data_IF_113517777340
#
_entry.id   IF_113517777340
#
_cell.length_a   1.000
_cell.length_b   1.000
_cell.length_c   1.000
_cell.angle_alpha   90.00
_cell.angle_beta   90.00
_cell.angle_gamma   90.00
#
_symmetry.space_group_name_H-M   'P 1'
#
loop_
_entity.id
_entity.type
_entity.pdbx_description
1 polymer ?
#
# COMPACT_ATOMS: atom_id res chain seq x y z
N UNK A 1 -23.20 -0.44 28.94
CA UNK A 1 -22.30 -0.90 29.35
C UNK A 1 -21.72 -1.01 30.44
N UNK A 2 -21.59 -0.28 31.13
CA UNK A 2 -20.20 0.11 32.50
C UNK A 2 -21.26 -1.02 33.28
N UNK A 3 -22.52 -0.93 33.67
CA UNK A 3 -23.58 -1.57 34.60
C UNK A 3 -23.56 -3.09 34.27
N UNK A 4 -22.96 -4.13 32.52
CA UNK A 4 -23.84 -4.86 32.28
C UNK A 4 -22.95 -6.15 32.64
N UNK A 5 -22.16 -6.11 33.36
CA UNK A 5 -20.97 -7.27 34.31
C UNK A 5 -20.41 -8.18 32.97
N UNK A 6 -20.05 -7.29 31.68
CA UNK A 6 -19.38 -8.14 31.09
C UNK A 6 -18.26 -8.73 31.13
N UNK A 7 -17.72 -9.97 30.57
CA UNK A 7 -16.97 -11.27 31.22
C UNK A 7 -15.39 -10.47 30.94
N UNK A 8 -15.48 -9.47 30.22
CA UNK A 8 -14.27 -9.10 29.64
C UNK A 8 -14.49 -7.19 29.97
N UNK A 9 -12.91 -6.71 29.67
CA UNK A 9 -12.83 -5.09 29.72
C UNK A 9 -13.06 -4.63 28.11
N UNK A 10 -14.39 -3.62 28.29
CA UNK A 10 -14.44 -2.91 27.27
C UNK A 10 -13.44 -1.42 27.45
N UNK A 11 -12.65 -1.02 26.63
CA UNK A 11 -12.04 0.04 25.96
C UNK A 11 -12.60 0.42 24.91
N UNK A 12 -13.04 2.31 24.80
CA UNK A 12 -13.24 3.02 23.94
C UNK A 12 -11.79 3.61 23.78
N UNK A 13 -11.66 3.75 22.53
CA UNK A 13 -10.13 4.63 21.74
C UNK A 13 -10.27 5.41 20.66
N UNK A 14 -10.28 6.68 21.58
CA UNK A 14 -10.76 7.72 20.77
C UNK A 14 -9.47 8.63 19.64
N UNK A 15 -8.98 8.13 18.89
CA UNK A 15 -7.68 9.17 18.10
C UNK A 15 -8.19 9.84 16.98
N UNK A 16 -6.99 11.00 17.14
CA UNK A 16 -7.13 11.94 16.03
C UNK A 16 -6.17 11.41 14.86
N UNK A 17 -5.77 12.57 14.03
CA UNK A 17 -4.77 12.48 13.39
C UNK A 17 -4.80 11.64 11.84
N UNK A 18 -6.08 10.60 11.57
CA UNK A 18 -6.06 9.70 11.07
C UNK A 18 -6.09 9.97 9.78
N UNK A 19 -6.11 10.87 9.04
CA UNK A 19 -6.00 11.13 7.82
C UNK A 19 -4.68 11.83 7.34
N UNK A 20 -3.86 12.36 8.14
CA UNK A 20 -2.49 12.69 8.13
C UNK A 20 -1.62 11.48 8.47
N UNK A 21 -2.17 10.43 9.07
CA UNK A 21 -1.26 9.77 9.42
C UNK A 21 -0.56 9.69 10.37
N UNK A 22 -0.97 10.35 10.99
CA UNK A 22 0.08 11.46 12.35
C UNK A 22 1.00 10.81 13.53
N UNK A 23 2.03 10.99 14.05
CA UNK A 23 2.78 10.30 15.12
C UNK A 23 1.70 10.62 16.83
N UNK A 24 0.92 11.64 16.59
CA UNK A 24 -0.01 11.61 18.02
C UNK A 24 -1.11 10.88 17.59
N UNK A 25 -1.67 10.28 16.59
CA UNK A 25 -3.32 9.39 16.89
C UNK A 25 -2.58 7.69 17.08
N UNK A 26 -3.78 7.00 16.65
CA UNK A 26 -3.78 5.99 16.94
C UNK A 26 -2.32 5.61 18.47
N UNK A 27 -1.39 5.62 17.25
CA UNK A 27 0.17 5.52 17.71
C UNK A 27 0.33 5.89 19.10
N UNK A 28 0.17 7.09 19.16
CA UNK A 28 0.39 7.63 20.71
C UNK A 28 -0.59 6.63 21.51
N UNK A 29 -1.73 6.16 21.08
CA UNK A 29 -2.47 5.70 22.74
C UNK A 29 -2.32 4.65 22.88
N UNK A 30 -1.90 4.07 21.82
CA UNK A 30 -1.28 2.17 22.09
C UNK A 30 -0.76 1.81 23.21
N UNK A 31 0.74 2.22 23.80
CA UNK A 31 1.36 2.19 25.04
C UNK A 31 0.40 2.21 26.27
N UNK A 32 -0.98 3.11 25.98
CA UNK A 32 -1.62 3.45 27.43
C UNK A 32 -2.68 2.44 27.31
N UNK A 33 -3.19 1.21 26.36
CA UNK A 33 -4.28 0.90 26.25
C UNK A 33 -4.05 -0.83 27.29
N UNK A 34 -2.19 -1.02 26.73
CA UNK A 34 -2.05 -2.19 27.11
C UNK A 34 -2.76 -3.13 26.16
N UNK A 35 -2.28 -4.64 26.93
CA UNK A 35 -2.43 -6.18 25.54
C UNK A 35 -3.82 -5.75 25.69
N UNK A 36 -4.04 -6.01 24.07
CA UNK A 36 -5.42 -6.01 23.54
C UNK A 36 -5.35 -7.52 22.96
N UNK A 37 -6.69 -8.08 23.09
CA UNK A 37 -7.12 -9.21 22.52
C UNK A 37 -7.50 -9.19 21.54
N UNK A 38 -8.46 -7.84 21.01
CA UNK A 38 -9.57 -8.00 19.86
C UNK A 38 -9.30 -6.48 19.53
N UNK A 39 -9.78 -5.67 18.39
CA UNK A 39 -10.20 -4.53 18.42
C UNK A 39 -10.93 -4.81 17.14
N UNK A 40 -12.54 -3.78 17.64
CA UNK A 40 -13.25 -3.03 16.37
C UNK A 40 -12.96 -1.82 16.24
N UNK A 41 -12.58 -1.33 14.92
CA UNK A 41 -12.11 -0.02 14.19
C UNK A 41 -13.47 0.58 13.74
N UNK A 42 -13.84 1.82 14.08
CA UNK A 42 -15.03 2.33 13.40
C UNK A 42 -14.64 3.37 12.13
N UNK A 43 -14.98 2.36 10.94
CA UNK A 43 -15.38 3.39 9.68
C UNK A 43 -16.43 3.63 8.72
N UNK A 44 -16.36 4.60 8.31
CA UNK A 44 -18.01 4.36 7.19
C UNK A 44 -17.74 3.43 6.44
N UNK A 45 -18.16 2.24 6.71
CA UNK A 45 -18.27 1.01 6.14
C UNK A 45 -19.38 0.53 5.49
N UNK A 46 -20.76 1.93 5.37
CA UNK A 46 -22.42 1.41 5.45
C UNK A 46 -22.55 0.05 6.66
N UNK A 47 -22.00 -0.29 7.66
CA UNK A 47 -22.34 -1.25 8.77
C UNK A 47 -22.16 -2.44 7.94
N UNK A 48 -20.74 -2.61 7.25
CA UNK A 48 -20.40 -3.89 6.68
C UNK A 48 -18.93 -3.99 7.57
N UNK A 49 -18.56 -5.01 7.97
CA UNK A 49 -17.51 -5.74 8.39
C UNK A 49 -16.14 -6.07 7.54
N UNK A 50 -15.04 -5.11 7.67
CA UNK A 50 -13.88 -5.01 6.89
C UNK A 50 -13.44 -6.63 7.23
N UNK A 51 -12.47 -7.39 6.86
CA UNK A 51 -11.81 -8.33 7.62
C UNK A 51 -10.99 -8.30 6.70
N UNK A 52 -10.22 -7.70 6.01
CA UNK A 52 -8.94 -8.05 5.24
C UNK A 52 -8.35 -6.10 4.99
N UNK A 53 -7.56 -6.05 4.76
CA UNK A 53 -7.48 -4.63 4.21
C UNK A 53 -5.50 -5.00 3.76
N UNK A 54 -5.64 -4.19 2.24
CA UNK A 54 -4.73 -4.31 1.63
C UNK A 54 -3.39 -3.11 2.47
N UNK A 55 -2.26 -3.42 2.03
CA UNK A 55 -1.32 -2.67 2.34
C UNK A 55 -1.15 -1.39 1.74
N UNK A 56 -0.22 -0.54 1.40
CA UNK A 56 0.07 0.24 0.76
C UNK A 56 1.57 0.90 0.98
N UNK A 57 2.16 0.93 -0.14
CA UNK A 57 3.59 1.47 -1.05
C UNK A 57 3.54 2.56 -1.84
N UNK A 58 4.03 3.82 -1.96
CA UNK A 58 3.82 4.53 -2.88
C UNK A 58 5.20 4.68 -2.90
N UNK A 59 6.22 4.18 -4.53
CA UNK A 59 6.93 4.24 -4.85
C UNK A 59 7.35 5.81 -5.60
N UNK A 60 8.49 6.39 -5.45
CA UNK A 60 9.10 7.60 -6.25
C UNK A 60 10.07 7.09 -7.03
N UNK A 61 9.93 6.75 -8.54
CA UNK A 61 10.67 5.94 -9.10
C UNK A 61 11.73 7.28 -10.12
N UNK A 62 12.89 6.76 -10.16
CA UNK A 62 13.83 8.00 -11.36
C UNK A 62 14.37 7.24 -12.31
N UNK A 63 14.32 7.43 -13.21
CA UNK A 63 14.97 6.80 -14.46
C UNK A 63 16.19 7.71 -14.98
N UNK A 64 17.44 7.48 -15.04
CA UNK A 64 18.27 8.30 -15.21
C UNK A 64 19.30 8.01 -16.85
N UNK A 65 19.16 9.04 -17.64
CA UNK A 65 19.53 8.73 -18.88
C UNK A 65 21.02 9.85 -18.80
N UNK A 66 20.97 10.29 -20.42
CA UNK A 66 22.02 11.38 -20.46
C UNK A 66 21.27 12.27 -21.73
N UNK A 67 21.22 13.24 -21.23
CA UNK A 67 21.11 14.94 -22.54
C UNK A 67 21.59 14.11 -23.85
N UNK A 68 21.09 14.52 -24.89
CA UNK A 68 21.12 14.60 -26.27
C UNK A 68 20.28 15.44 -27.27
N UNK A 69 20.65 15.65 -28.49
CA UNK A 69 19.99 15.76 -29.62
C UNK A 69 19.19 14.61 -29.77
N UNK A 70 17.68 15.08 -30.18
CA UNK A 70 17.11 14.04 -31.11
C UNK A 70 17.30 13.57 -31.99
N UNK A 71 17.31 14.77 -33.35
CA UNK A 71 17.61 14.47 -34.43
C UNK A 71 19.38 13.78 -34.67
N UNK A 72 19.73 12.98 -33.72
CA UNK A 72 20.90 12.65 -33.33
C UNK A 72 21.16 11.46 -32.72
N UNK A 73 22.25 10.19 -32.90
CA UNK A 73 22.44 9.21 -32.47
C UNK A 73 23.30 9.09 -30.58
N UNK A 74 22.80 10.62 -30.22
CA UNK A 74 23.32 10.62 -29.11
C UNK A 74 22.40 10.35 -27.61
N UNK A 75 22.59 10.67 -26.34
CA UNK A 75 22.10 10.62 -25.39
C UNK A 75 21.46 8.99 -24.99
N UNK A 76 21.04 8.96 -24.05
CA UNK A 76 20.24 7.73 -23.19
C UNK A 76 19.16 8.44 -22.60
N UNK A 77 17.86 7.93 -23.31
CA UNK A 77 16.52 8.27 -22.80
C UNK A 77 16.23 7.64 -21.92
N UNK A 78 15.78 9.10 -20.49
CA UNK A 78 15.60 8.25 -19.32
C UNK A 78 14.04 8.14 -19.64
N UNK A 79 13.01 8.71 -20.60
CA UNK A 79 11.44 8.30 -20.59
C UNK A 79 11.53 6.66 -21.61
N UNK A 80 12.69 6.11 -21.94
CA UNK A 80 12.15 5.30 -22.49
C UNK A 80 12.80 3.62 -21.54
N UNK A 81 13.57 4.17 -20.72
CA UNK A 81 13.51 3.64 -19.47
C UNK A 81 12.58 3.17 -18.50
N UNK A 82 12.05 4.22 -18.33
CA UNK A 82 10.65 4.14 -17.58
C UNK A 82 9.70 4.08 -17.87
N UNK A 83 9.57 3.72 -19.51
CA UNK A 83 8.54 3.00 -20.29
C UNK A 83 8.42 1.55 -20.16
N UNK A 84 9.85 1.00 -20.40
CA UNK A 84 10.14 -0.21 -20.08
C UNK A 84 9.59 -0.59 -19.03
N UNK A 85 10.36 -0.13 -17.60
CA UNK A 85 9.81 -0.23 -16.54
C UNK A 85 8.16 -0.07 -16.31
N UNK A 86 7.37 0.76 -16.73
CA UNK A 86 6.15 1.03 -16.51
C UNK A 86 5.28 -0.40 -17.27
N UNK A 87 6.08 -0.47 -18.32
CA UNK A 87 5.63 -1.71 -19.07
C UNK A 87 5.55 -3.19 -18.04
N UNK A 88 7.17 -3.43 -17.56
CA UNK A 88 7.06 -4.23 -16.60
C UNK A 88 6.24 -4.45 -15.25
N UNK A 89 5.89 -3.61 -14.50
CA UNK A 89 5.37 -3.35 -13.65
C UNK A 89 3.55 -4.17 -13.85
N UNK A 90 3.29 -3.50 -15.04
CA UNK A 90 1.42 -3.57 -15.77
C UNK A 90 2.01 -5.14 -15.93
N UNK A 91 2.69 -5.97 -16.49
CA UNK A 91 2.76 -7.20 -16.85
C UNK A 91 3.09 -8.23 -15.92
N UNK A 92 4.15 -7.66 -14.69
CA UNK A 92 4.52 -8.54 -13.54
C UNK A 92 3.42 -9.40 -12.88
N UNK A 93 3.73 -10.59 -12.14
CA UNK A 93 2.57 -11.47 -11.23
C UNK A 93 3.44 -11.67 -10.58
N UNK A 94 3.66 -11.65 -9.53
CA UNK A 94 3.84 -12.06 -8.15
C UNK A 94 3.55 -13.20 -8.03
N UNK A 95 4.54 -14.31 -7.35
CA UNK A 95 4.26 -16.13 -7.75
C UNK A 95 3.05 -16.25 -6.56
N UNK A 96 3.41 -15.70 -4.91
CA UNK A 96 2.68 -15.99 -4.01
C UNK A 96 1.16 -14.86 -4.27
N UNK A 97 0.37 -15.67 -3.92
CA UNK A 97 -1.21 -14.58 -3.84
C UNK A 97 -1.82 -14.80 -2.77
N UNK A 98 -2.42 -13.96 -2.45
CA UNK A 98 -3.10 -13.52 -0.83
C UNK A 98 -4.49 -14.73 -1.00
N UNK A 99 -4.63 -16.00 -0.74
CA UNK A 99 -6.27 -16.20 -0.18
C UNK A 99 -7.94 -15.32 -0.40
N UNK A 100 -7.15 -14.29 0.31
CA UNK A 100 -8.01 -13.30 1.07
C UNK A 100 -8.15 -11.88 -0.11
N UNK A 101 -6.84 -11.08 0.08
CA UNK A 101 -6.78 -10.12 -0.50
C UNK A 101 -7.11 -10.16 -1.48
N UNK A 102 -6.03 -11.59 -2.80
CA UNK A 102 -5.85 -11.85 -4.23
C UNK A 102 -4.28 -11.24 -4.07
N UNK A 103 -4.38 -11.04 -5.56
CA UNK A 103 -2.77 -10.56 -6.19
C UNK A 103 -2.29 -8.99 -5.48
N UNK A 104 -1.10 -8.65 -5.67
CA UNK A 104 -0.26 -7.35 -5.33
C UNK A 104 -1.07 -7.15 -6.88
N UNK A 105 -1.07 -5.55 -6.42
CA UNK A 105 -1.53 -4.80 -7.48
C UNK A 105 -0.24 -3.36 -7.13
N UNK A 106 0.72 -3.26 -8.82
CA UNK A 106 1.03 -1.97 -9.14
C UNK A 106 1.00 -0.92 -10.43
N UNK A 107 0.58 -0.44 -9.99
CA UNK A 107 0.14 1.16 -10.93
C UNK A 107 0.82 2.19 -11.02
N UNK A 108 1.42 2.84 -12.11
CA UNK A 108 1.91 3.72 -12.78
C UNK A 108 0.93 4.92 -12.39
N UNK A 109 1.20 6.11 -11.43
CA UNK A 109 -0.09 6.79 -11.25
C UNK A 109 0.49 8.25 -12.03
N UNK A 110 1.61 8.95 -11.79
CA UNK A 110 2.10 9.92 -12.42
C UNK A 110 3.25 9.42 -13.27
N UNK A 111 3.85 10.39 -14.30
CA UNK A 111 5.21 10.38 -15.28
C UNK A 111 5.16 12.04 -15.50
N UNK A 112 6.67 11.99 -15.02
CA UNK A 112 6.93 13.76 -16.32
C UNK A 112 8.50 13.49 -16.48
N UNK A 113 8.66 13.83 -17.49
CA UNK A 113 10.08 13.72 -18.71
C UNK A 113 10.11 15.26 -19.34
N UNK A 114 10.85 15.72 -19.89
CA UNK A 114 11.25 16.04 -20.89
C UNK A 114 11.03 17.91 -20.40
N UNK A 115 11.52 18.48 -21.27
CA UNK A 115 11.71 20.19 -21.16
C UNK A 115 11.68 20.21 -22.51
N UNK A 116 11.85 19.88 -23.70
CA UNK A 116 11.81 20.18 -25.43
C UNK A 116 11.50 19.33 -25.97
N UNK A 117 10.79 19.09 -27.20
CA UNK A 117 10.51 18.53 -27.99
C UNK A 117 11.98 17.58 -29.09
N UNK A 118 12.75 18.43 -29.07
CA UNK A 118 14.38 18.30 -29.86
C UNK A 118 15.58 17.37 -28.83
N UNK A 119 15.29 17.30 -27.66
CA UNK A 119 15.90 17.46 -26.52
C UNK A 119 15.42 15.74 -25.68
N UNK A 120 17.14 15.04 -26.18
CA UNK A 120 16.46 13.84 -25.32
C UNK A 120 16.33 13.80 -23.57
N UNK A 121 15.46 13.41 -22.34
CA UNK A 121 15.64 13.79 -21.62
C UNK A 121 16.63 12.95 -20.61
N UNK A 122 17.27 13.48 -20.36
CA UNK A 122 18.28 13.01 -18.83
C UNK A 122 17.63 12.15 -17.76
N UNK A 123 16.58 12.47 -17.81
CA UNK A 123 15.74 12.02 -16.23
C UNK A 123 14.35 12.25 -16.24
N UNK A 124 13.60 10.64 -15.56
CA UNK A 124 12.06 10.62 -15.71
C UNK A 124 11.92 10.06 -14.83
N UNK A 125 10.64 10.91 -13.97
CA UNK A 125 10.32 10.50 -12.88
C UNK A 125 8.82 10.15 -12.84
N UNK A 126 8.37 8.94 -11.90
CA UNK A 126 7.01 8.17 -12.27
C UNK A 126 6.75 7.85 -10.86
N UNK A 127 5.67 7.79 -10.60
CA UNK A 127 5.58 7.78 -9.31
C UNK A 127 4.61 5.82 -9.54
N UNK A 128 4.74 5.03 -7.99
CA UNK A 128 3.75 3.83 -8.30
C UNK A 128 3.33 3.40 -7.45
N UNK A 129 2.04 3.51 -7.38
CA UNK A 129 0.96 3.06 -6.29
C UNK A 129 1.37 1.41 -6.32
N UNK A 130 1.48 0.87 -5.27
CA UNK A 130 1.54 -0.31 -4.59
C UNK A 130 0.69 -0.86 -3.48
N UNK A 131 -0.50 -1.79 -4.02
CA UNK A 131 -1.28 -2.20 -3.22
C UNK A 131 -0.66 -3.61 -2.94
N UNK A 132 -0.32 -3.89 -1.29
CA UNK A 132 0.04 -5.23 -0.85
C UNK A 132 -0.65 -5.96 -0.20
N UNK A 133 -0.24 -7.22 -0.40
CA UNK A 133 -1.01 -8.35 0.55
C UNK A 133 -0.45 -8.93 1.48
N UNK A 134 -1.13 -9.80 2.10
CA UNK A 134 -0.22 -10.56 3.16
C UNK A 134 0.86 -11.74 2.77
N UNK A 135 0.85 -11.68 1.17
CA UNK A 135 1.25 -12.88 0.47
C UNK A 135 3.35 -12.39 0.81
N UNK A 136 2.99 -11.52 0.82
CA UNK A 136 4.87 -10.60 0.63
C UNK A 136 4.57 -9.36 2.08
N UNK A 137 5.79 -9.31 2.74
CA UNK A 137 5.88 -8.07 3.21
C UNK A 137 5.88 -6.89 2.68
N UNK A 138 5.69 -5.61 2.70
CA UNK A 138 6.12 -4.65 1.86
C UNK A 138 7.47 -4.21 1.82
N UNK A 139 8.38 -5.10 2.32
CA UNK A 139 10.14 -4.64 2.39
C UNK A 139 10.64 -5.47 0.82
N UNK A 140 9.33 -6.91 0.98
CA UNK A 140 10.01 -8.35 -0.17
C UNK A 140 9.36 -7.35 -1.09
N UNK A 141 8.06 -7.02 -1.18
CA UNK A 141 7.51 -6.55 -2.65
C UNK A 141 8.58 -5.49 -3.24
N UNK A 142 9.24 -4.30 -2.68
CA UNK A 142 9.75 -3.15 -3.28
C UNK A 142 11.35 -3.19 -3.24
N UNK A 143 11.80 -4.58 -2.90
CA UNK A 143 13.06 -5.53 -3.24
C UNK A 143 12.93 -6.19 -4.60
N UNK A 144 12.04 -6.61 -4.70
CA UNK A 144 11.49 -7.47 -6.13
C UNK A 144 10.81 -6.47 -7.23
N UNK A 145 10.43 -5.51 -6.86
CA UNK A 145 10.53 -4.08 -7.36
C UNK A 145 12.06 -3.77 -8.31
N UNK A 146 12.94 -2.99 -7.22
CA UNK A 146 13.83 -2.90 -7.53
C UNK A 146 14.82 -3.71 -8.21
N UNK A 147 14.70 -4.92 -8.35
CA UNK A 147 15.58 -5.90 -9.18
C UNK A 147 15.21 -6.29 -10.59
N UNK A 148 14.35 -5.72 -10.46
CA UNK A 148 13.78 -5.93 -12.20
C UNK A 148 13.75 -4.65 -12.46
N UNK A 149 13.44 -3.55 -12.19
CA UNK A 149 13.76 -2.21 -12.88
C UNK A 149 14.96 -1.65 -12.84
N UNK A 150 15.27 -0.55 -14.38
CA UNK A 150 16.19 -0.22 -13.86
C UNK A 150 16.57 1.72 -13.54
N UNK A 151 15.09 2.19 -13.58
CA UNK A 151 14.51 2.89 -12.48
C UNK A 151 15.16 2.86 -10.91
N UNK A 152 15.42 3.85 -10.38
CA UNK A 152 15.57 3.89 -8.73
C UNK A 152 14.10 3.84 -8.56
N UNK A 153 14.09 2.65 -7.26
CA UNK A 153 12.61 2.84 -6.81
C UNK A 153 12.95 3.06 -5.27
N UNK A 154 12.54 4.50 -5.04
CA UNK A 154 12.26 4.97 -3.10
C UNK A 154 10.83 4.85 -2.31
N UNK A 155 10.37 3.83 -1.60
CA UNK A 155 9.25 3.95 -0.42
C UNK A 155 9.20 5.03 -0.06
N UNK A 156 8.56 6.05 -0.58
CA UNK A 156 7.99 6.78 0.62
C UNK A 156 7.53 6.79 2.40
N UNK A 157 7.35 5.20 2.58
CA UNK A 157 7.02 4.02 3.58
C UNK A 157 6.54 2.60 3.23
N UNK A 158 6.73 1.88 3.83
CA UNK A 158 6.76 0.83 3.91
C UNK A 158 5.96 -0.04 5.17
N UNK A 159 5.76 1.09 6.43
CA UNK A 159 4.36 1.29 7.52
C UNK A 159 2.92 -0.05 7.57
N UNK A 160 2.44 1.01 5.91
CA UNK A 160 1.01 0.52 6.08
C UNK A 160 1.24 -1.12 5.20
N UNK A 161 1.16 -1.76 6.41
CA UNK A 161 1.26 -3.33 6.04
C UNK A 161 -0.50 -3.91 5.73
N UNK A 162 -0.77 -4.68 4.86
CA UNK A 162 -2.02 -5.18 4.62
C UNK A 162 -2.45 -6.29 5.63
N UNK A 163 -3.83 -6.40 5.96
CA UNK A 163 -4.29 -6.59 7.55
C UNK A 163 -5.02 -7.62 7.25
N UNK A 164 -5.26 -9.01 7.65
CA UNK A 164 -6.31 -10.01 7.18
C UNK A 164 -6.66 -10.50 8.94
N UNK A 165 -7.85 -11.20 8.85
CA UNK A 165 -8.70 -11.59 10.02
C UNK A 165 -9.65 -13.00 9.57
N UNK A 166 -8.61 -13.51 10.49
CA UNK A 166 -9.26 -15.21 9.75
C UNK A 166 -10.49 -15.41 9.91
N UNK A 167 -11.01 -16.02 9.46
CA UNK A 167 -12.65 -16.63 8.82
C UNK A 167 -12.76 -17.23 9.88
N UNK A 168 -12.67 -17.82 11.34
CA UNK A 168 -12.95 -18.10 12.29
C UNK A 168 -12.48 -17.49 13.51
N UNK A 169 -12.05 -16.10 13.55
CA UNK A 169 -11.97 -15.02 14.48
C UNK A 169 -12.66 -14.97 15.17
N UNK A 170 -13.54 -14.94 16.65
CA UNK A 170 -14.50 -14.28 17.47
C UNK A 170 -15.41 -13.51 16.79
N UNK A 171 -14.88 -12.01 16.36
CA UNK A 171 -15.51 -11.05 15.95
C UNK A 171 -16.26 -10.90 14.52
N UNK A 172 -15.56 -12.06 14.04
CA UNK A 172 -16.14 -12.52 12.46
C UNK A 172 -17.19 -13.34 12.81
N UNK A 173 -17.42 -13.99 13.47
CA UNK A 173 -18.54 -14.98 13.80
C UNK A 173 -19.56 -14.43 14.18
N UNK A 174 -19.40 -13.22 14.91
CA UNK A 174 -19.86 -12.23 15.76
C UNK A 174 -20.78 -11.52 14.81
N UNK A 175 -20.09 -10.99 14.07
CA UNK A 175 -20.56 -10.02 12.44
C UNK A 175 -21.81 -10.90 11.92
N UNK A 176 -21.17 -12.05 11.63
CA UNK A 176 -21.70 -13.21 10.80
C UNK A 176 -23.42 -13.71 11.55
N UNK A 177 -23.56 -13.78 13.05
CA UNK A 177 -24.24 -14.45 14.06
C UNK A 177 -25.33 -12.37 13.69
N UNK A 178 -24.99 -11.48 13.57
CA UNK A 178 -25.87 -10.54 13.75
C UNK A 178 -26.09 -10.30 11.92
N UNK A 179 -25.53 -10.86 10.95
CA UNK A 179 -26.30 -10.55 9.72
C UNK A 179 -25.23 -9.46 8.90
N UNK A 180 -24.28 -9.16 9.52
CA UNK A 180 -23.53 -8.15 9.19
C UNK A 180 -22.77 -8.92 7.77
N UNK A 181 -22.65 -8.19 6.87
CA UNK A 181 -21.85 -8.16 5.49
C UNK A 181 -20.39 -8.01 5.64
N UNK A 182 -19.84 -9.17 4.97
CA UNK A 182 -18.35 -8.80 5.30
C UNK A 182 -17.95 -8.34 3.70
N UNK A 183 -16.27 -7.79 3.96
CA UNK A 183 -16.03 -7.25 2.73
C UNK A 183 -14.76 -7.33 3.23
N UNK A 184 -13.83 -7.07 1.81
CA UNK A 184 -12.46 -7.04 1.68
C UNK A 184 -12.10 -5.17 1.18
N UNK A 185 -11.32 -4.86 1.95
CA UNK A 185 -11.20 -2.72 1.37
C UNK A 185 -9.59 -2.97 0.73
#
# INVERSE_FOLDING_TARGET
YYDAGLPFNLLLALSGEEECMGEHGTRALLPALGPIDMALVGEPTRMRAAVGERGLVVLDCTAHGRAGHAARDEGINALYIAADDIAWLRGYRFERCSPLLGPIRMTATQIEAGTQHNVVPAECRFVVDVRTTDAYTNEETVEIVRRHMRSEAVPRSTRIRASAVAPEHPLVGAAAALGVERFVS
#
